data_IF_819604145832
#
_entry.id   IF_819604145832
#
_cell.length_a   1.000
_cell.length_b   1.000
_cell.length_c   1.000
_cell.angle_alpha   90.00
_cell.angle_beta   90.00
_cell.angle_gamma   90.00
#
_symmetry.space_group_name_H-M   'P 1'
#
loop_
_entity.id
_entity.type
_entity.pdbx_description
1 polymer ?
#
# COMPACT_ATOMS: atom_id res chain seq x y z
N UNK A 1 25.26 -13.43 -4.75
CA UNK A 1 24.20 -12.07 -3.99
C UNK A 1 25.17 -11.95 -2.85
N UNK A 2 24.85 -10.64 -2.59
CA UNK A 2 25.11 -9.67 -1.56
C UNK A 2 24.46 -10.09 -0.23
N UNK A 3 24.81 -10.15 0.71
CA UNK A 3 22.80 -9.89 2.02
C UNK A 3 22.87 -8.93 1.88
N UNK A 4 21.44 -8.67 2.16
CA UNK A 4 20.51 -7.73 2.36
C UNK A 4 20.79 -7.59 3.79
N UNK A 5 20.60 -5.83 3.31
CA UNK A 5 20.67 -5.08 4.33
C UNK A 5 19.21 -5.47 5.37
N UNK A 6 18.34 -5.18 5.04
CA UNK A 6 17.26 -5.73 5.93
C UNK A 6 16.21 -6.74 5.19
N UNK A 7 15.81 -7.94 5.68
CA UNK A 7 15.01 -9.04 5.20
C UNK A 7 13.56 -9.16 6.37
N UNK A 8 12.88 -8.86 5.32
CA UNK A 8 11.34 -9.00 5.93
C UNK A 8 10.61 -10.29 5.24
N UNK A 9 10.09 -11.52 6.01
CA UNK A 9 9.04 -12.79 5.98
C UNK A 9 8.51 -12.78 6.61
N UNK A 10 6.89 -12.90 5.79
CA UNK A 10 5.82 -13.30 6.01
C UNK A 10 5.08 -12.48 7.73
N UNK A 11 5.60 -11.23 7.21
CA UNK A 11 5.86 -10.56 8.20
C UNK A 11 3.89 -10.18 8.55
N UNK A 12 3.15 -10.33 10.01
CA UNK A 12 1.87 -9.92 10.28
C UNK A 12 1.70 -8.78 11.15
N UNK A 13 0.39 -8.08 11.22
CA UNK A 13 0.07 -7.53 11.86
C UNK A 13 -0.99 -7.57 11.83
N UNK A 14 -1.93 -8.10 12.74
CA UNK A 14 -3.01 -8.20 13.17
C UNK A 14 -3.99 -7.80 14.17
N UNK A 15 -4.86 -7.05 14.05
CA UNK A 15 -5.67 -6.05 15.56
C UNK A 15 -7.04 -6.46 15.71
N UNK A 16 -6.64 -7.49 17.37
CA UNK A 16 -8.02 -8.12 17.63
C UNK A 16 -9.05 -7.27 17.44
N UNK A 17 -10.17 -8.08 17.26
CA UNK A 17 -11.62 -6.88 17.07
C UNK A 17 -12.32 -7.33 18.59
N UNK A 18 -12.72 -7.24 19.71
CA UNK A 18 -13.17 -7.26 20.88
C UNK A 18 -14.51 -6.87 21.00
N UNK A 19 -15.65 -7.96 21.06
CA UNK A 19 -16.93 -7.30 21.63
C UNK A 19 -17.73 -7.78 22.69
N UNK A 20 -18.60 -7.46 23.29
CA UNK A 20 -19.03 -7.87 24.74
C UNK A 20 -18.81 -7.43 26.17
N UNK A 21 -19.22 -7.33 26.58
CA UNK A 21 -19.24 -7.22 28.31
C UNK A 21 -18.12 -7.99 28.91
N UNK A 22 -17.39 -9.11 27.99
CA UNK A 22 -16.76 -10.23 28.67
C UNK A 22 -15.32 -9.90 27.29
N UNK A 23 -15.44 -8.73 26.43
CA UNK A 23 -14.34 -8.73 25.69
C UNK A 23 -13.66 -9.51 24.79
N UNK A 24 -14.91 -10.26 24.43
CA UNK A 24 -13.87 -12.08 23.96
C UNK A 24 -13.77 -11.28 22.34
N UNK A 25 -12.58 -11.67 22.30
CA UNK A 25 -11.96 -11.55 20.07
C UNK A 25 -13.25 -12.39 19.74
N UNK A 26 -13.50 -11.50 18.49
CA UNK A 26 -14.63 -12.03 17.74
C UNK A 26 -14.41 -11.94 16.08
N UNK A 27 -12.91 -11.43 15.75
CA UNK A 27 -12.31 -11.28 14.72
C UNK A 27 -10.96 -10.70 14.57
N UNK A 28 -10.32 -10.15 13.57
CA UNK A 28 -9.01 -9.53 13.64
C UNK A 28 -8.93 -8.47 12.15
N UNK A 29 -8.59 -7.48 12.47
CA UNK A 29 -8.40 -6.62 11.11
C UNK A 29 -6.91 -6.86 11.09
N UNK A 30 -6.71 -7.14 10.24
CA UNK A 30 -5.62 -7.79 9.02
C UNK A 30 -4.96 -6.47 8.15
N UNK A 31 -4.20 -5.94 9.00
CA UNK A 31 -3.71 -4.67 8.59
C UNK A 31 -2.15 -4.95 7.58
N UNK A 32 -1.57 -5.82 8.16
CA UNK A 32 -0.47 -6.53 7.65
C UNK A 32 -0.52 -7.78 7.86
N UNK A 33 -0.66 -8.55 6.38
CA UNK A 33 -0.86 -9.91 6.25
C UNK A 33 0.01 -11.13 5.12
N UNK A 34 1.17 -11.21 5.90
CA UNK A 34 2.69 -11.40 5.21
C UNK A 34 3.33 -11.04 4.16
N UNK A 35 3.39 -10.02 4.44
CA UNK A 35 4.17 -9.26 3.94
C UNK A 35 5.84 -9.89 3.87
N UNK A 36 6.20 -10.13 2.39
CA UNK A 36 7.74 -10.47 2.90
C UNK A 36 8.64 -9.66 1.21
N UNK A 37 10.32 -8.85 1.57
CA UNK A 37 10.48 -8.38 1.03
C UNK A 37 12.08 -8.20 1.58
N UNK A 38 12.99 -7.81 0.67
CA UNK A 38 14.58 -7.48 0.86
C UNK A 38 14.81 -5.95 0.39
N UNK A 39 15.70 -5.55 1.12
CA UNK A 39 16.22 -4.20 0.89
C UNK A 39 17.54 -4.40 0.98
N UNK A 40 18.77 -4.27 -0.56
CA UNK A 40 20.49 -4.25 -0.36
C UNK A 40 20.41 -2.97 0.31
N UNK A 41 22.28 -3.30 0.52
CA UNK A 41 23.03 -2.07 1.18
C UNK A 41 22.71 -1.13 0.23
N UNK A 42 21.92 0.29 0.44
CA UNK A 42 21.80 1.54 -1.05
C UNK A 42 20.60 1.36 -1.92
N UNK A 43 20.20 0.80 -1.55
CA UNK A 43 18.62 -0.13 -2.52
C UNK A 43 17.74 1.41 -1.26
N UNK A 44 17.21 1.92 -2.17
CA UNK A 44 15.55 2.49 -1.99
C UNK A 44 14.71 1.68 -2.71
N UNK A 45 14.21 0.83 -1.40
CA UNK A 45 12.56 0.43 -2.26
C UNK A 45 11.27 1.50 -1.19
N UNK A 46 10.49 1.19 -2.70
CA UNK A 46 9.23 2.18 -2.32
C UNK A 46 8.19 1.08 -2.08
N UNK A 47 7.46 1.35 -1.28
CA UNK A 47 5.98 0.47 -0.41
C UNK A 47 5.00 1.85 -0.55
N UNK A 48 4.19 1.28 -2.12
CA UNK A 48 3.17 2.07 -2.47
C UNK A 48 1.51 1.49 -2.82
N UNK A 49 0.83 2.06 -2.76
CA UNK A 49 -0.78 1.44 -2.26
C UNK A 49 -1.54 2.66 -1.69
N UNK A 50 -3.26 2.44 -1.67
CA UNK A 50 -4.40 3.76 -1.54
C UNK A 50 -4.06 3.72 -0.15
N UNK A 51 -4.35 4.73 0.67
CA UNK A 51 -4.63 5.05 2.08
C UNK A 51 -4.92 4.20 2.79
N UNK A 52 -4.89 3.69 4.10
CA UNK A 52 -5.28 2.47 4.87
C UNK A 52 -5.09 1.23 4.34
N UNK A 53 -3.89 0.67 2.89
CA UNK A 53 -4.10 -0.70 2.97
C UNK A 53 -2.94 -1.23 3.68
N UNK A 54 -2.21 -0.38 5.03
CA UNK A 54 -1.45 -1.05 5.87
C UNK A 54 0.28 -0.63 6.18
N UNK A 55 0.49 0.30 5.05
CA UNK A 55 1.83 0.74 4.90
C UNK A 55 2.55 1.33 6.32
N UNK A 56 1.43 2.15 6.54
CA UNK A 56 2.27 2.64 7.69
C UNK A 56 2.77 1.61 9.47
N UNK A 57 1.63 0.79 9.01
CA UNK A 57 1.67 -0.06 9.80
C UNK A 57 2.59 -1.39 9.89
N UNK A 58 3.28 -1.73 8.69
CA UNK A 58 4.18 -2.15 8.33
C UNK A 58 5.82 -1.57 8.55
N UNK A 59 5.99 -0.58 8.29
CA UNK A 59 6.30 0.24 8.88
C UNK A 59 6.93 0.64 10.31
N UNK A 60 6.08 0.34 11.00
CA UNK A 60 5.90 0.72 12.65
C UNK A 60 6.25 -0.50 13.21
N UNK A 61 5.94 -2.10 12.38
CA UNK A 61 6.19 -3.47 12.93
C UNK A 61 7.65 -3.45 12.68
N UNK A 62 7.87 -2.81 10.97
CA UNK A 62 9.32 -3.31 11.13
C UNK A 62 10.92 -3.01 12.06
N UNK A 63 10.31 -1.52 12.21
CA UNK A 63 10.97 -0.95 13.04
C UNK A 63 10.86 -1.51 14.47
N UNK A 64 9.83 -2.12 15.18
CA UNK A 64 9.18 -2.59 16.66
C UNK A 64 9.05 -1.31 17.07
N UNK A 65 8.28 -0.53 16.68
CA UNK A 65 7.27 0.43 17.49
C UNK A 65 5.69 -0.46 17.74
N UNK A 66 5.28 -1.46 17.10
CA UNK A 66 4.31 -1.87 17.30
C UNK A 66 5.01 -3.76 17.15
N UNK A 67 4.51 -4.54 17.93
CA UNK A 67 5.44 -5.96 18.03
C UNK A 67 4.11 -6.78 16.82
N UNK A 68 5.06 -7.38 15.95
CA UNK A 68 4.44 -7.75 14.80
C UNK A 68 3.29 -8.81 15.49
N UNK A 69 2.47 -9.78 14.98
CA UNK A 69 1.74 -10.88 15.10
C UNK A 69 2.75 -12.34 14.97
N UNK A 70 3.35 -11.88 13.69
CA UNK A 70 4.10 -13.01 13.07
C UNK A 70 5.16 -12.61 12.15
N UNK A 71 5.75 -13.64 11.65
CA UNK A 71 6.98 -13.20 10.35
C UNK A 71 8.09 -13.32 11.03
N UNK A 72 8.98 -12.27 10.31
CA UNK A 72 10.53 -12.22 10.98
C UNK A 72 11.00 -11.05 10.41
N UNK A 73 11.82 -10.54 10.78
CA UNK A 73 12.27 -9.06 10.45
C UNK A 73 14.08 -9.27 10.55
N UNK A 74 14.38 -9.25 9.92
CA UNK A 74 16.53 -9.55 9.93
C UNK A 74 17.12 -8.18 9.49
N UNK A 75 17.77 -7.80 10.58
CA UNK A 75 18.63 -6.25 9.88
C UNK A 75 20.27 -6.57 10.45
N UNK A 76 20.61 -6.56 9.32
CA UNK A 76 22.79 -6.56 9.12
C UNK A 76 22.65 -5.62 9.39
N UNK A 77 22.87 -4.23 9.52
CA UNK A 77 23.43 -3.31 9.45
C UNK A 77 23.70 -2.83 10.68
N UNK A 78 24.83 -1.65 10.89
CA UNK A 78 25.29 -1.51 11.76
C UNK A 78 26.96 -2.50 12.91
N UNK A 79 27.03 -3.12 11.69
CA UNK A 79 28.40 -4.21 12.44
C UNK A 79 27.55 -5.56 12.17
N UNK A 80 26.61 -5.79 11.73
CA UNK A 80 25.77 -7.15 12.22
C UNK A 80 25.99 -7.96 10.43
N UNK A 81 26.85 -7.71 9.99
CA UNK A 81 26.56 -8.59 8.92
C UNK A 81 27.42 -9.73 8.78
N UNK A 82 27.36 -10.49 7.90
CA UNK A 82 27.61 -12.34 7.55
C UNK A 82 27.30 -13.15 8.81
N UNK A 83 26.43 -13.00 9.78
CA UNK A 83 25.75 -13.64 10.69
C UNK A 83 24.80 -14.86 10.19
N UNK A 84 24.97 -15.95 10.19
CA UNK A 84 23.84 -17.17 9.99
C UNK A 84 22.62 -17.68 11.19
N UNK A 85 21.93 -17.85 10.06
CA UNK A 85 20.78 -19.16 11.14
C UNK A 85 21.03 -19.89 11.94
N UNK A 86 21.00 -20.08 13.52
CA UNK A 86 21.15 -20.67 14.08
C UNK A 86 20.72 -21.78 13.98
N UNK A 87 21.02 -22.97 14.53
CA UNK A 87 20.56 -24.39 14.40
C UNK A 87 19.22 -24.72 14.33
N UNK A 88 18.56 -24.31 15.47
CA UNK A 88 17.17 -23.99 15.78
C UNK A 88 16.43 -23.43 14.58
N UNK A 89 16.65 -23.04 14.05
CA UNK A 89 16.23 -21.76 12.44
C UNK A 89 15.99 -20.39 12.60
N UNK A 90 16.45 -20.14 14.36
CA UNK A 90 16.40 -18.65 14.05
C UNK A 90 17.41 -18.01 13.74
N UNK A 91 16.98 -16.96 13.30
CA UNK A 91 17.98 -15.52 13.29
C UNK A 91 18.89 -14.85 13.92
N UNK A 92 20.05 -14.77 14.52
CA UNK A 92 20.48 -13.90 15.54
C UNK A 92 20.64 -12.02 15.56
N UNK A 93 20.21 -11.85 14.31
CA UNK A 93 19.62 -10.66 13.80
C UNK A 93 18.55 -9.96 13.27
N UNK A 94 17.31 -11.33 14.21
CA UNK A 94 16.23 -11.01 14.00
C UNK A 94 15.57 -9.92 15.10
N UNK A 95 15.06 -9.26 14.15
CA UNK A 95 14.24 -7.47 15.37
C UNK A 95 13.59 -8.30 16.00
N UNK A 96 12.61 -9.16 15.85
CA UNK A 96 11.48 -9.42 16.12
C UNK A 96 11.75 -10.39 17.73
N UNK A 97 12.72 -11.02 17.93
CA UNK A 97 13.65 -11.53 19.32
C UNK A 97 13.99 -11.02 20.08
N UNK A 98 14.72 -9.82 19.28
CA UNK A 98 15.55 -8.91 20.70
C UNK A 98 15.06 -8.80 21.59
N UNK A 99 16.25 -8.51 22.98
CA UNK A 99 16.21 -8.34 23.73
C UNK A 99 16.42 -6.88 23.77
N UNK A 100 15.70 -6.11 24.91
CA UNK A 100 15.42 -4.22 24.97
C UNK A 100 17.03 -3.64 25.01
N UNK A 101 18.27 -4.21 25.10
CA UNK A 101 19.58 -3.34 24.66
C UNK A 101 19.18 -3.60 23.14
N UNK A 102 19.18 -5.03 22.16
CA UNK A 102 19.75 -4.85 21.22
C UNK A 102 18.35 -4.20 20.84
N UNK A 103 16.94 -3.79 21.05
CA UNK A 103 16.29 -3.34 20.14
C UNK A 103 17.03 -1.70 20.32
N UNK A 104 17.46 -0.90 20.91
CA UNK A 104 18.17 -0.33 21.27
C UNK A 104 19.31 -0.06 20.37
N UNK A 105 19.91 -0.76 20.38
CA UNK A 105 21.14 -1.06 19.52
C UNK A 105 20.84 -0.88 17.77
N UNK A 106 19.50 -1.48 17.56
CA UNK A 106 18.84 -2.01 16.15
C UNK A 106 17.86 -0.18 15.93
N UNK A 107 17.74 0.24 16.87
CA UNK A 107 17.40 1.50 16.82
C UNK A 107 17.99 2.69 16.83
N UNK A 108 19.28 2.32 16.60
CA UNK A 108 20.80 3.53 16.19
C UNK A 108 20.80 3.26 14.87
N UNK A 109 20.79 2.03 14.13
CA UNK A 109 21.26 1.27 12.50
C UNK A 109 20.18 1.86 11.71
N UNK A 110 18.58 2.03 12.43
CA UNK A 110 17.39 2.06 11.77
C UNK A 110 17.03 2.91 12.16
N UNK A 111 16.20 3.96 11.52
CA UNK A 111 15.43 5.07 11.81
C UNK A 111 14.32 5.68 11.03
N UNK A 112 12.84 6.35 11.34
CA UNK A 112 12.47 6.60 10.81
C UNK A 112 11.75 8.07 10.77
N UNK A 113 11.43 8.68 9.77
CA UNK A 113 10.95 9.41 9.28
C UNK A 113 9.18 9.57 9.29
N UNK A 114 8.63 10.42 9.88
CA UNK A 114 7.14 10.25 10.19
C UNK A 114 6.36 11.25 9.72
N UNK A 115 4.86 10.57 9.01
CA UNK A 115 3.82 11.85 7.74
C UNK A 115 4.21 12.95 8.36
N UNK A 116 3.68 12.86 9.46
CA UNK A 116 3.94 14.51 10.24
C UNK A 116 4.56 14.76 11.08
N UNK A 117 5.90 16.34 10.51
CA UNK A 117 7.15 16.39 11.35
C UNK A 117 6.56 17.25 12.32
N UNK A 118 4.85 17.93 12.62
CA UNK A 118 4.47 18.93 13.65
C UNK A 118 4.27 18.12 14.60
N UNK A 119 3.51 16.61 14.49
CA UNK A 119 2.94 15.83 15.78
C UNK A 119 4.66 15.44 16.36
N UNK A 120 5.20 15.44 15.92
CA UNK A 120 6.38 14.55 15.78
C UNK A 120 7.38 15.55 16.75
N UNK A 121 7.75 16.81 17.24
CA UNK A 121 8.35 17.47 17.68
C UNK A 121 7.38 17.92 19.47
N UNK A 122 7.87 18.04 20.29
CA UNK A 122 7.49 18.83 21.98
C UNK A 122 7.66 20.25 21.44
N UNK A 123 6.66 21.40 21.41
CA UNK A 123 6.54 22.68 20.55
C UNK A 123 7.68 23.53 22.04
N UNK A 124 7.75 22.41 22.77
CA UNK A 124 8.58 23.53 24.12
C UNK A 124 9.86 23.69 23.85
N UNK A 125 10.52 22.60 23.67
CA UNK A 125 11.61 22.20 23.00
C UNK A 125 12.63 22.70 21.67
N UNK A 126 13.52 23.28 21.45
CA UNK A 126 14.33 24.22 20.26
C UNK A 126 14.86 22.92 19.71
N UNK A 127 15.06 23.02 18.34
CA UNK A 127 15.10 22.14 17.48
C UNK A 127 16.84 21.88 17.49
N UNK A 128 17.11 22.26 17.77
CA UNK A 128 18.47 22.00 18.25
C UNK A 128 18.74 20.67 19.47
N UNK A 129 18.22 20.61 19.96
CA UNK A 129 17.72 19.78 21.43
C UNK A 129 16.93 18.55 21.17
N UNK A 130 15.74 19.14 20.54
CA UNK A 130 15.22 17.71 19.70
C UNK A 130 15.17 17.13 18.43
N UNK A 131 16.12 17.27 17.86
CA UNK A 131 17.59 16.72 16.92
C UNK A 131 18.52 15.91 18.02
N UNK A 132 19.27 16.58 18.82
CA UNK A 132 20.06 16.25 19.49
C UNK A 132 20.07 15.38 20.78
N UNK A 133 18.49 15.05 20.86
CA UNK A 133 17.96 14.18 22.05
C UNK A 133 18.58 12.45 21.76
N UNK A 134 18.46 12.27 20.63
CA UNK A 134 18.91 11.01 20.34
C UNK A 134 20.36 10.22 20.95
N UNK A 135 21.45 11.88 20.27
CA UNK A 135 22.71 11.52 20.91
C UNK A 135 22.88 11.15 22.29
N UNK A 136 21.78 11.87 23.28
CA UNK A 136 22.02 11.96 24.73
C UNK A 136 21.37 10.78 25.05
N UNK A 137 19.81 10.18 24.45
CA UNK A 137 19.91 8.35 24.40
C UNK A 137 20.62 7.63 24.37
N UNK A 138 21.31 7.56 23.41
CA UNK A 138 22.32 6.76 22.93
C UNK A 138 23.82 7.22 23.56
N UNK A 139 23.68 7.85 24.66
CA UNK A 139 25.06 7.86 25.77
C UNK A 139 26.38 9.10 25.59
N UNK A 140 25.82 9.74 24.29
CA UNK A 140 26.74 11.01 24.07
C UNK A 140 26.46 12.09 25.30
N UNK A 141 27.29 12.19 26.62
CA UNK A 141 27.11 13.04 27.65
C UNK A 141 27.36 14.37 27.26
N UNK A 142 28.30 15.00 26.11
CA UNK A 142 28.84 16.07 26.02
C UNK A 142 28.17 17.05 25.66
N UNK A 143 27.93 17.91 26.14
CA UNK A 143 26.88 18.91 25.63
C UNK A 143 27.39 20.15 23.98
N UNK A 144 28.64 20.42 24.05
CA UNK A 144 29.15 20.68 22.95
C UNK A 144 29.95 20.13 21.99
N UNK A 145 30.11 18.89 22.17
CA UNK A 145 29.90 18.04 21.18
C UNK A 145 28.70 17.75 20.67
N UNK A 146 27.90 17.38 21.32
CA UNK A 146 26.48 17.48 20.66
C UNK A 146 25.68 18.47 19.80
N UNK A 147 25.52 19.66 20.26
CA UNK A 147 25.55 20.78 19.25
C UNK A 147 26.51 20.95 18.08
N UNK A 148 27.81 20.84 17.99
CA UNK A 148 28.20 20.72 17.12
C UNK A 148 28.01 19.86 15.99
N UNK A 149 27.83 18.63 16.14
CA UNK A 149 27.17 17.42 15.56
C UNK A 149 25.91 18.02 14.82
N UNK A 150 24.58 18.90 15.80
CA UNK A 150 23.79 19.29 15.70
C UNK A 150 23.76 20.50 14.34
N UNK A 151 24.53 21.37 14.74
CA UNK A 151 24.94 22.11 14.24
C UNK A 151 25.15 22.07 12.68
N UNK A 152 26.23 21.18 12.80
CA UNK A 152 26.42 20.61 11.48
C UNK A 152 25.36 19.54 10.57
N UNK A 153 24.60 18.91 11.11
CA UNK A 153 23.47 18.86 10.20
C UNK A 153 22.81 19.44 9.91
N UNK A 154 22.16 20.00 10.53
CA UNK A 154 21.26 21.60 10.19
C UNK A 154 21.84 22.03 9.26
N UNK A 155 22.91 22.30 8.79
CA UNK A 155 23.37 23.02 7.17
C UNK A 155 23.62 22.08 6.22
N UNK A 156 23.61 20.74 6.48
CA UNK A 156 23.40 19.23 5.26
C UNK A 156 21.92 19.92 5.20
N UNK A 157 21.03 19.60 6.15
CA UNK A 157 19.68 19.95 5.70
C UNK A 157 19.14 21.12 5.03
N UNK A 158 19.95 22.04 4.94
CA UNK A 158 19.68 23.34 4.39
C UNK A 158 18.96 24.56 5.39
N UNK A 159 19.73 24.09 6.47
CA UNK A 159 19.00 24.77 7.56
C UNK A 159 20.05 25.81 8.09
N UNK A 160 20.65 26.75 9.04
CA UNK A 160 21.33 27.75 9.55
C UNK A 160 21.86 26.75 11.07
N UNK A 161 23.39 26.44 11.22
CA UNK A 161 23.87 26.53 12.38
C UNK A 161 23.25 27.53 13.68
N UNK A 162 22.85 28.49 13.27
CA UNK A 162 21.77 29.23 14.29
C UNK A 162 20.76 29.00 14.36
N UNK A 163 19.82 27.98 13.69
CA UNK A 163 18.39 27.76 13.89
C UNK A 163 18.14 26.98 15.18
N UNK A 164 19.83 26.32 15.46
CA UNK A 164 19.67 25.55 16.90
C UNK A 164 18.83 25.62 18.09
N UNK A 165 18.87 26.89 18.47
CA UNK A 165 17.67 27.79 19.60
C UNK A 165 16.52 28.03 18.98
N UNK A 166 15.90 28.05 17.83
CA UNK A 166 14.42 28.31 17.40
C UNK A 166 14.12 27.04 17.65
N UNK A 167 12.51 27.42 17.84
CA UNK A 167 11.08 26.74 18.41
C UNK A 167 10.88 25.78 16.76
N UNK A 168 10.10 24.94 17.27
CA UNK A 168 9.22 24.05 15.65
C UNK A 168 8.31 25.12 15.20
N UNK A 169 7.78 26.36 16.05
CA UNK A 169 6.34 26.99 15.25
C UNK A 169 7.37 28.20 14.56
N UNK A 170 8.62 28.55 14.35
CA UNK A 170 9.38 29.04 13.80
C UNK A 170 9.75 28.83 12.52
N UNK A 171 9.66 27.36 11.65
CA UNK A 171 9.38 26.67 10.91
C UNK A 171 8.27 26.79 9.79
N UNK A 172 8.45 26.91 8.44
CA UNK A 172 7.88 26.32 8.04
C UNK A 172 7.37 24.90 7.44
N UNK A 173 6.33 24.25 6.39
CA UNK A 173 6.51 22.92 6.99
C UNK A 173 7.39 22.08 6.12
N UNK A 174 8.06 22.74 4.74
CA UNK A 174 9.45 22.10 4.49
C UNK A 174 10.84 22.10 4.90
N UNK A 175 10.69 23.28 6.18
CA UNK A 175 11.85 23.41 6.81
C UNK A 175 11.76 22.53 8.36
N UNK A 176 10.37 22.30 8.82
CA UNK A 176 10.26 21.13 9.52
C UNK A 176 10.56 19.50 9.10
N UNK A 177 10.19 19.55 7.96
CA UNK A 177 10.81 17.98 7.19
C UNK A 177 11.91 18.03 6.81
N UNK A 178 12.76 18.92 6.93
CA UNK A 178 14.19 19.24 7.00
C UNK A 178 15.01 18.70 8.09
N UNK A 179 14.29 19.28 9.26
CA UNK A 179 14.58 19.01 10.53
C UNK A 179 14.25 17.53 10.98
N UNK A 180 13.17 17.00 10.74
CA UNK A 180 12.72 15.48 10.88
C UNK A 180 13.82 14.30 10.26
N UNK A 181 14.53 15.20 9.19
CA UNK A 181 15.69 14.12 8.29
C UNK A 181 16.84 14.53 9.17
N UNK A 182 17.17 15.66 9.46
CA UNK A 182 18.06 15.75 10.96
C UNK A 182 18.12 14.95 11.78
N UNK A 183 16.76 14.81 12.34
CA UNK A 183 16.78 14.12 13.69
C UNK A 183 17.01 12.62 13.33
N UNK A 184 16.50 12.04 12.09
CA UNK A 184 17.00 10.67 11.40
C UNK A 184 18.33 10.53 10.92
N UNK A 185 18.99 11.50 10.69
CA UNK A 185 20.42 11.16 10.35
C UNK A 185 20.85 11.08 11.87
N UNK A 186 20.74 11.76 12.82
CA UNK A 186 22.03 12.30 13.85
C UNK A 186 22.42 11.27 14.61
N UNK A 187 21.97 9.65 14.26
CA UNK A 187 22.31 8.51 15.02
C UNK A 187 23.73 7.34 13.88
N UNK A 188 23.81 8.40 12.85
CA UNK A 188 24.29 7.75 11.00
C UNK A 188 23.71 6.13 11.11
N UNK A 189 22.43 6.48 10.57
CA UNK A 189 21.89 5.18 10.27
C UNK A 189 22.36 4.59 9.57
N UNK A 190 21.75 2.98 9.05
CA UNK A 190 22.34 2.60 8.00
C UNK A 190 20.71 2.58 7.08
N UNK A 191 19.52 2.87 7.65
CA UNK A 191 18.53 2.28 7.40
C UNK A 191 17.40 3.78 7.69
N UNK A 192 16.99 4.14 6.57
CA UNK A 192 15.79 5.13 6.87
C UNK A 192 14.69 4.81 6.44
N UNK A 193 13.19 5.05 7.36
CA UNK A 193 12.12 4.35 7.19
C UNK A 193 11.55 5.71 6.84
N UNK A 194 10.82 6.37 5.70
CA UNK A 194 10.19 7.41 5.29
C UNK A 194 8.96 7.22 4.96
N UNK A 195 8.01 7.28 6.08
CA UNK A 195 6.57 7.10 5.81
C UNK A 195 6.08 8.52 5.64
N UNK A 196 5.66 8.67 4.21
CA UNK A 196 5.02 9.63 3.46
C UNK A 196 5.45 11.06 3.60
N UNK A 197 6.68 10.83 3.56
CA UNK A 197 7.80 12.16 3.99
C UNK A 197 7.53 13.42 3.03
N UNK A 198 6.69 13.49 2.36
CA UNK A 198 6.31 14.42 1.21
C UNK A 198 4.70 15.00 1.17
N UNK A 199 3.97 13.82 1.73
CA UNK A 199 2.36 13.90 1.65
C UNK A 199 1.79 15.50 1.57
N UNK A 200 2.21 16.02 3.07
CA UNK A 200 1.46 17.40 3.25
C UNK A 200 2.28 18.75 2.49
N UNK A 201 3.32 18.71 1.72
CA UNK A 201 3.68 19.67 1.26
C UNK A 201 3.77 20.02 -0.10
N UNK A 202 3.98 21.06 -0.36
CA UNK A 202 3.50 21.91 -1.86
C UNK A 202 4.53 21.01 -3.06
N UNK A 203 4.01 21.27 -4.05
CA UNK A 203 4.74 20.03 -5.18
C UNK A 203 5.87 20.67 -5.54
N UNK A 204 6.19 22.07 -5.39
CA UNK A 204 8.06 22.71 -5.46
C UNK A 204 8.94 22.38 -4.42
N UNK A 205 8.54 22.28 -3.08
CA UNK A 205 8.90 22.07 -1.99
C UNK A 205 9.15 20.37 -1.52
N UNK A 206 8.26 19.63 -1.96
CA UNK A 206 8.07 18.36 -2.40
C UNK A 206 9.44 17.94 -2.91
N UNK A 207 9.75 18.34 -4.08
CA UNK A 207 10.36 18.29 -5.03
C UNK A 207 12.39 18.59 -4.55
N UNK A 208 11.99 20.02 -4.03
CA UNK A 208 13.25 20.05 -3.24
C UNK A 208 13.84 19.01 -2.17
N UNK A 209 12.84 18.02 -1.39
CA UNK A 209 12.42 17.40 -0.17
C UNK A 209 13.38 15.92 -0.84
N UNK A 210 12.46 15.47 -1.84
CA UNK A 210 12.99 14.51 -2.54
C UNK A 210 14.60 14.41 -2.87
N UNK A 211 14.96 15.81 -3.88
CA UNK A 211 16.12 15.70 -4.07
C UNK A 211 17.38 15.61 -2.93
N UNK A 212 16.85 16.44 -1.89
CA UNK A 212 17.76 16.46 -0.42
C UNK A 212 18.08 14.74 -0.02
N UNK A 213 16.52 14.15 -0.06
CA UNK A 213 17.12 12.67 0.40
C UNK A 213 17.87 12.02 -0.52
N UNK A 214 17.58 12.20 -1.81
CA UNK A 214 18.44 11.31 -2.79
C UNK A 214 20.27 12.00 -2.57
N UNK A 215 20.73 13.69 -2.32
CA UNK A 215 21.51 13.93 -2.31
C UNK A 215 22.45 13.08 -0.92
N UNK A 216 21.42 12.81 0.33
CA UNK A 216 21.76 12.33 1.56
C UNK A 216 21.82 10.77 1.42
N UNK A 217 21.34 10.31 0.73
CA UNK A 217 21.23 8.96 0.43
C UNK A 217 22.99 8.40 -0.11
N UNK A 218 23.09 9.48 -1.06
CA UNK A 218 24.50 9.36 -1.60
C UNK A 218 25.55 9.84 -0.78
N UNK A 219 25.72 11.02 -0.11
CA UNK A 219 26.42 11.21 1.11
C UNK A 219 26.94 10.08 2.22
N UNK A 220 25.76 9.92 2.83
CA UNK A 220 25.59 8.91 4.03
C UNK A 220 25.74 7.02 3.68
N UNK A 221 25.36 7.13 1.87
CA UNK A 221 25.53 5.67 2.08
C UNK A 221 24.13 4.76 2.50
N UNK A 222 23.08 5.33 3.01
CA UNK A 222 21.89 5.33 3.00
C UNK A 222 21.03 3.81 2.58
N UNK A 223 20.16 3.08 3.19
CA UNK A 223 19.23 2.60 2.37
C UNK A 223 17.99 2.96 2.81
N UNK A 224 16.80 3.14 1.94
CA UNK A 224 15.58 3.31 2.10
C UNK A 224 13.92 2.73 1.98
N UNK A 225 13.63 2.88 3.17
CA UNK A 225 12.25 2.13 3.06
C UNK A 225 11.11 3.21 2.95
N UNK A 226 10.96 4.06 1.35
CA UNK A 226 10.18 4.85 1.03
C UNK A 226 8.66 4.93 0.90
N UNK A 227 8.23 4.85 1.75
CA UNK A 227 6.82 4.73 1.60
C UNK A 227 5.94 6.62 1.14
N UNK A 228 4.78 6.14 0.80
CA UNK A 228 4.58 6.38 -0.46
C UNK A 228 2.71 6.06 -1.02
N UNK A 229 1.71 6.98 -1.13
CA UNK A 229 0.45 6.59 -1.80
C UNK A 229 0.92 7.63 -3.46
N UNK A 230 1.43 8.24 -3.69
CA UNK A 230 2.09 8.91 -5.22
C UNK A 230 2.95 7.86 -6.05
N UNK A 231 2.55 7.35 -6.90
CA UNK A 231 3.55 6.75 -7.69
C UNK A 231 4.87 7.12 -8.86
N UNK A 232 4.38 8.86 -8.43
CA UNK A 232 5.12 9.94 -9.64
C UNK A 232 6.58 10.23 -8.42
N UNK A 233 6.28 9.88 -6.95
CA UNK A 233 6.81 10.07 -6.31
C UNK A 233 7.92 9.28 -6.00
N UNK A 234 7.24 8.02 -6.37
CA UNK A 234 8.12 6.67 -5.93
C UNK A 234 8.89 6.65 -7.28
N UNK A 235 8.28 6.78 -8.67
CA UNK A 235 9.53 6.97 -9.82
C UNK A 235 10.17 7.62 -9.78
N UNK A 236 9.99 8.52 -8.94
CA UNK A 236 11.66 9.57 -8.85
C UNK A 236 13.15 9.29 -8.22
N UNK A 237 12.00 8.53 -6.79
CA UNK A 237 13.69 8.55 -6.22
C UNK A 237 13.81 6.29 -5.54
N UNK A 238 12.88 5.84 -6.03
CA UNK A 238 13.23 4.78 -5.79
C UNK A 238 13.88 3.64 -7.01
N UNK A 239 14.31 2.39 -6.26
CA UNK A 239 14.71 1.60 -7.41
C UNK A 239 14.34 0.39 -7.45
N UNK A 240 13.28 0.18 -6.71
CA UNK A 240 12.69 -0.94 -6.71
C UNK A 240 11.26 -0.70 -5.83
N UNK A 241 9.90 -1.42 -6.02
CA UNK A 241 8.55 -0.86 -5.78
C UNK A 241 7.98 -1.86 -5.33
N UNK A 242 7.54 -1.87 -3.80
CA UNK A 242 6.61 -2.93 -3.64
C UNK A 242 5.04 -2.21 -3.40
N UNK A 243 3.87 -2.77 -4.18
CA UNK A 243 2.89 -2.00 -4.22
C UNK A 243 1.68 -3.45 -3.80
N UNK A 244 1.39 -2.79 -2.51
CA UNK A 244 0.59 -3.12 -1.38
C UNK A 244 -0.97 -3.18 -1.81
N UNK A 245 -1.87 -3.81 -1.17
CA UNK A 245 -3.24 -4.07 -1.49
C UNK A 245 -3.73 -4.74 -0.17
N UNK A 246 -4.46 -3.84 0.68
CA UNK A 246 -4.98 -4.50 1.69
C UNK A 246 -4.48 -5.76 2.60
N UNK A 247 -3.25 -5.58 3.17
CA UNK A 247 -2.46 -5.97 3.87
C UNK A 247 -1.40 -6.77 2.91
N UNK A 248 -1.62 -6.83 1.58
CA UNK A 248 -0.47 -7.81 0.90
C UNK A 248 0.47 -6.68 0.15
N UNK A 249 1.54 -7.63 -0.62
CA UNK A 249 2.52 -7.17 -1.34
C UNK A 249 1.97 -7.96 -2.45
N UNK A 250 1.11 -7.08 -3.83
CA UNK A 250 0.33 -7.88 -5.31
C UNK A 250 1.59 -8.22 -6.34
N UNK A 251 2.51 -6.91 -5.97
CA UNK A 251 3.58 -6.58 -7.23
C UNK A 251 4.69 -6.11 -6.33
N UNK A 252 5.91 -7.05 -6.77
CA UNK A 252 6.93 -6.38 -6.84
C UNK A 252 8.13 -6.40 -7.50
N UNK A 253 8.59 -5.15 -8.02
CA UNK A 253 9.95 -5.59 -9.10
C UNK A 253 10.72 -4.02 -8.93
N UNK A 254 11.36 -3.65 -10.40
CA UNK A 254 12.29 -2.70 -10.94
C UNK A 254 11.21 -1.89 -10.86
N UNK A 255 11.28 -0.10 -10.64
CA UNK A 255 10.87 0.66 -10.78
C UNK A 255 10.01 1.07 -12.33
N UNK A 256 11.49 0.82 -12.99
CA UNK A 256 11.21 0.91 -14.36
C UNK A 256 10.38 -0.19 -15.26
N UNK A 257 10.45 -1.26 -14.65
CA UNK A 257 9.70 -2.89 -15.01
C UNK A 257 8.56 -2.25 -14.50
N UNK A 258 7.93 -2.25 -13.42
CA UNK A 258 6.83 -1.95 -12.48
C UNK A 258 5.46 -0.78 -13.55
N UNK A 259 6.59 0.23 -13.68
CA UNK A 259 6.06 1.30 -14.85
C UNK A 259 5.39 1.26 -16.18
N UNK A 260 6.17 0.27 -16.69
CA UNK A 260 6.24 -0.04 -18.37
C UNK A 260 5.66 -1.17 -18.66
N UNK A 261 5.46 -2.18 -17.93
CA UNK A 261 5.00 -3.38 -17.82
C UNK A 261 4.31 -3.80 -16.35
N UNK A 262 3.20 -3.43 -16.07
CA UNK A 262 2.78 -4.06 -14.96
C UNK A 262 1.86 -4.94 -15.01
N UNK A 263 2.16 -6.01 -14.03
CA UNK A 263 1.63 -7.43 -14.26
C UNK A 263 0.09 -7.00 -13.36
N UNK A 264 -0.04 -6.57 -12.28
CA UNK A 264 -1.09 -6.97 -11.43
C UNK A 264 -2.31 -5.46 -11.93
N UNK A 265 -3.80 -6.10 -11.94
CA UNK A 265 -4.41 -4.72 -12.23
C UNK A 265 -4.39 -4.11 -11.71
N UNK A 266 -4.46 -3.85 -10.39
CA UNK A 266 -4.53 -3.04 -9.04
C UNK A 266 -3.53 -2.26 -9.68
N UNK A 267 -1.96 -2.58 -10.08
CA UNK A 267 -0.90 -1.63 -10.31
C UNK A 267 -1.07 -0.96 -11.51
N UNK A 268 -1.65 -1.34 -12.79
CA UNK A 268 -1.97 -0.78 -14.12
C UNK A 268 -2.91 0.28 -13.34
N UNK A 269 -4.09 -0.20 -12.97
CA UNK A 269 -4.87 1.30 -12.39
C UNK A 269 -4.40 2.48 -11.58
N UNK A 270 -3.27 2.10 -10.57
CA UNK A 270 -2.42 2.92 -9.90
C UNK A 270 -2.08 3.78 -10.69
N UNK A 271 -1.25 3.38 -11.73
CA UNK A 271 -0.43 4.18 -12.89
C UNK A 271 -1.41 5.20 -13.95
N UNK A 272 -2.36 4.10 -14.21
CA UNK A 272 -3.49 5.02 -15.08
C UNK A 272 -4.03 6.17 -14.69
N UNK A 273 -3.50 6.45 -13.24
CA UNK A 273 -4.47 7.69 -12.36
C UNK A 273 -2.96 8.73 -12.53
N UNK A 274 -1.77 8.06 -13.05
CA UNK A 274 -1.04 9.50 -13.09
C UNK A 274 -0.77 10.60 -14.16
N UNK A 275 -1.29 11.65 -14.25
CA UNK A 275 -1.34 12.54 -14.77
C UNK A 275 -0.13 12.55 -16.12
N UNK A 276 -0.73 12.49 -17.25
CA UNK A 276 0.68 12.87 -18.03
C UNK A 276 0.62 13.73 -18.89
N UNK A 277 1.69 14.59 -18.75
CA UNK A 277 2.45 16.21 -19.12
C UNK A 277 2.04 16.55 -19.95
N UNK A 278 1.84 15.51 -21.33
CA UNK A 278 0.74 16.79 -22.52
C UNK A 278 -0.68 16.52 -22.62
N UNK A 279 -0.44 18.39 -22.24
CA UNK A 279 -2.03 18.08 -22.10
C UNK A 279 -3.32 18.05 -23.36
N UNK A 280 -2.75 17.54 -24.51
CA UNK A 280 -3.43 16.93 -24.81
C UNK A 280 -3.58 15.39 -25.10
N UNK A 281 -3.17 14.73 -24.36
CA UNK A 281 -3.82 13.40 -24.01
C UNK A 281 -4.42 13.63 -23.18
N UNK A 282 -5.97 12.38 -23.91
CA UNK A 282 -7.14 12.16 -23.07
C UNK A 282 -6.61 11.35 -21.52
N UNK A 283 -7.65 11.93 -20.74
CA UNK A 283 -7.32 11.49 -19.34
C UNK A 283 -7.99 10.24 -19.48
N UNK A 284 -7.62 9.25 -20.06
CA UNK A 284 -8.56 7.94 -19.80
C UNK A 284 -7.28 7.26 -19.15
N UNK A 285 -8.14 7.05 -17.81
CA UNK A 285 -7.71 6.03 -16.60
C UNK A 285 -8.47 5.05 -16.37
N UNK A 286 -7.90 3.86 -15.72
CA UNK A 286 -9.01 2.86 -15.15
C UNK A 286 -9.28 3.19 -14.33
N UNK A 287 -10.68 4.05 -14.13
CA UNK A 287 -11.72 4.09 -12.53
C UNK A 287 -11.93 3.09 -11.86
N UNK A 288 -10.76 3.11 -10.43
CA UNK A 288 -11.69 1.80 -9.71
C UNK A 288 -13.30 2.55 -8.92
N UNK A 289 -14.15 1.63 -9.25
CA UNK A 289 -15.41 1.60 -8.36
C UNK A 289 -15.64 1.30 -7.20
N UNK A 290 -16.08 1.39 -6.09
CA UNK A 290 -16.34 1.37 -5.14
C UNK A 290 -14.96 1.67 -4.28
N UNK A 291 -14.99 1.30 -2.74
CA UNK A 291 -14.34 1.95 -1.73
C UNK A 291 -13.46 0.89 -1.41
N UNK A 292 -11.94 0.92 -0.33
CA UNK A 292 -11.32 -0.22 -0.37
C UNK A 292 -12.24 -0.72 0.92
N UNK A 293 -12.43 -2.13 0.75
CA UNK A 293 -13.06 -3.31 1.37
C UNK A 293 -12.60 -3.07 2.84
N UNK A 294 -13.07 -3.83 4.02
CA UNK A 294 -12.27 -3.27 5.51
C UNK A 294 -11.68 -4.44 5.55
N UNK A 295 -10.25 -3.91 6.30
CA UNK A 295 -9.67 -5.10 6.40
C UNK A 295 -9.51 -5.74 7.77
N UNK A 296 -10.82 -5.87 8.19
CA UNK A 296 -11.71 -6.68 9.54
C UNK A 296 -12.19 -7.71 8.23
N UNK A 297 -12.98 -7.96 7.14
CA UNK A 297 -13.15 -9.00 6.58
C UNK A 297 -12.80 -8.80 5.54
N UNK A 298 -11.16 -8.96 5.21
CA UNK A 298 -11.01 -9.49 3.53
C UNK A 298 -11.97 -10.30 2.54
N UNK A 299 -12.07 -9.76 1.16
CA UNK A 299 -12.55 -10.10 0.30
C UNK A 299 -11.59 -11.84 0.81
N UNK A 300 -12.31 -12.88 -0.07
CA UNK A 300 -11.88 -14.60 0.07
C UNK A 300 -11.31 -13.88 -1.51
N UNK A 301 -10.27 -15.52 -1.61
CA UNK A 301 -9.30 -15.64 -2.45
C UNK A 301 -8.75 -14.06 -2.84
N UNK A 302 -8.36 -13.47 -4.40
CA UNK A 302 -7.60 -12.15 -4.37
C UNK A 302 -8.32 -11.11 -3.76
N UNK A 303 -7.83 -10.72 -2.97
CA UNK A 303 -8.32 -9.67 -1.95
C UNK A 303 -8.84 -8.55 -3.30
N UNK A 304 -8.36 -8.53 -4.04
CA UNK A 304 -8.61 -7.02 -5.38
C UNK A 304 -9.86 -7.69 -6.27
N UNK A 305 -10.17 -8.63 -6.27
CA UNK A 305 -11.39 -9.22 -6.93
C UNK A 305 -12.61 -8.59 -7.05
N UNK A 306 -12.84 -7.63 -6.22
CA UNK A 306 -13.97 -6.70 -5.76
C UNK A 306 -13.63 -5.59 -6.58
N UNK A 307 -12.91 -5.29 -6.84
CA UNK A 307 -12.27 -3.81 -7.80
C UNK A 307 -12.25 -4.41 -8.92
N UNK A 308 -11.25 -5.00 -9.56
CA UNK A 308 -10.46 -5.58 -10.55
C UNK A 308 -11.12 -5.15 -12.04
N UNK A 309 -10.58 -4.41 -12.27
CA UNK A 309 -11.15 -3.98 -14.01
C UNK A 309 -11.02 -5.36 -14.87
N UNK A 310 -10.07 -6.68 -14.44
CA UNK A 310 -9.17 -7.68 -15.41
C UNK A 310 -9.93 -8.85 -14.87
N UNK A 311 -10.84 -8.75 -13.86
CA UNK A 311 -11.29 -10.02 -12.85
C UNK A 311 -11.72 -11.22 -14.26
N UNK A 312 -11.14 -12.25 -13.23
CA UNK A 312 -11.54 -13.39 -14.10
C UNK A 312 -12.99 -13.83 -14.33
N UNK A 313 -13.27 -14.01 -15.79
CA UNK A 313 -14.58 -14.96 -15.71
C UNK A 313 -14.26 -16.26 -16.15
N UNK A 314 -15.77 -17.11 -15.39
CA UNK A 314 -15.31 -18.38 -15.34
C UNK A 314 -15.93 -19.32 -16.47
N UNK A 315 -15.10 -20.62 -16.63
CA UNK A 315 -15.14 -21.06 -17.94
C UNK A 315 -15.90 -21.26 -18.78
N UNK A 316 -16.12 -20.79 -19.71
CA UNK A 316 -17.76 -20.69 -21.09
C UNK A 316 -17.94 -19.76 -20.79
N UNK A 317 -17.54 -18.84 -20.14
CA UNK A 317 -18.17 -17.06 -19.94
C UNK A 317 -17.03 -16.39 -21.23
N UNK A 318 -18.18 -15.93 -22.11
CA UNK A 318 -16.98 -14.70 -22.91
C UNK A 318 -18.02 -13.34 -23.01
N UNK A 319 -17.74 -12.71 -22.13
CA UNK A 319 -18.79 -11.30 -21.84
C UNK A 319 -17.58 -10.14 -22.11
N UNK A 320 -18.25 -8.83 -22.67
CA UNK A 320 -17.38 -7.87 -22.56
C UNK A 320 -17.03 -7.78 -20.78
N UNK A 321 -16.31 -6.91 -20.52
CA UNK A 321 -15.46 -7.34 -19.12
C UNK A 321 -15.98 -5.81 -18.36
N UNK A 322 -16.36 -4.68 -19.02
CA UNK A 322 -17.23 -3.71 -18.63
C UNK A 322 -18.45 -4.15 -17.89
N UNK A 323 -18.97 -5.18 -18.52
CA UNK A 323 -20.55 -6.09 -18.36
C UNK A 323 -19.95 -6.48 -17.35
N UNK A 324 -19.03 -7.55 -17.53
CA UNK A 324 -18.75 -8.38 -16.18
C UNK A 324 -18.87 -7.79 -15.19
N UNK A 325 -17.95 -6.74 -14.70
CA UNK A 325 -17.72 -6.25 -13.90
C UNK A 325 -18.77 -5.48 -13.31
N UNK A 326 -19.87 -4.90 -14.06
CA UNK A 326 -20.93 -4.32 -13.98
C UNK A 326 -22.17 -5.27 -13.29
N UNK A 327 -21.94 -6.56 -13.64
CA UNK A 327 -22.97 -7.96 -13.14
C UNK A 327 -22.47 -8.03 -11.62
N UNK A 328 -20.61 -8.34 -11.22
CA UNK A 328 -20.90 -8.16 -10.39
C UNK A 328 -20.82 -7.18 -8.97
N UNK A 329 -20.61 -6.29 -9.44
CA UNK A 329 -21.14 -5.04 -8.32
C UNK A 329 -22.39 -5.26 -8.27
N UNK A 330 -23.54 -5.52 -9.32
CA UNK A 330 -24.93 -5.55 -9.26
C UNK A 330 -25.17 -6.64 -7.89
N UNK A 331 -24.65 -7.92 -8.39
CA UNK A 331 -25.17 -9.17 -7.32
C UNK A 331 -24.22 -8.62 -5.68
N UNK A 332 -23.08 -8.02 -6.11
CA UNK A 332 -22.51 -7.45 -4.67
C UNK A 332 -23.43 -6.47 -3.92
N UNK A 333 -24.12 -5.51 -4.30
CA UNK A 333 -24.80 -4.48 -3.74
C UNK A 333 -26.40 -5.08 -3.63
N UNK A 334 -26.81 -6.22 -4.24
CA UNK A 334 -28.16 -6.67 -4.11
C UNK A 334 -27.66 -7.60 -2.69
N UNK A 335 -26.80 -8.30 -2.36
CA UNK A 335 -26.48 -9.01 -1.83
C UNK A 335 -26.28 -8.36 -0.24
N UNK A 336 -25.34 -7.29 -0.29
CA UNK A 336 -25.66 -6.45 0.82
C UNK A 336 -26.87 -5.81 1.16
N UNK A 337 -27.85 -5.52 0.52
CA UNK A 337 -28.83 -4.98 0.38
C UNK A 337 -28.81 -2.80 0.58
N UNK A 338 -27.89 -2.94 -0.11
CA UNK A 338 -27.07 -1.35 -0.60
C UNK A 338 -27.95 -0.83 -2.12
N UNK A 339 -28.76 -1.61 -2.55
CA UNK A 339 -29.50 -0.99 -3.95
C UNK A 339 -30.92 -0.62 -3.21
N UNK A 340 -31.66 0.47 -3.44
CA UNK A 340 -32.86 1.19 -3.31
C UNK A 340 -33.35 1.57 -4.57
N UNK A 341 -34.47 0.43 -4.74
CA UNK A 341 -34.94 0.39 -5.86
C UNK A 341 -36.09 1.75 -6.16
N UNK A 342 -37.06 2.15 -4.95
CA UNK A 342 -37.26 2.88 -4.59
C UNK A 342 -36.82 4.77 -5.08
N UNK A 343 -35.47 4.79 -4.30
CA UNK A 343 -34.93 6.04 -4.81
C UNK A 343 -33.99 5.81 -6.63
N UNK A 344 -33.90 4.46 -6.74
CA UNK A 344 -34.02 4.70 -8.29
C UNK A 344 -35.39 4.87 -9.31
N UNK A 345 -36.26 4.66 -8.95
CA UNK A 345 -37.34 4.87 -9.28
C UNK A 345 -37.82 6.43 -8.95
N UNK A 346 -37.20 7.02 -8.18
CA UNK A 346 -37.27 8.50 -8.09
C UNK A 346 -36.93 9.11 -9.24
N UNK A 347 -34.97 8.60 -9.21
CA UNK A 347 -34.36 9.28 -9.99
C UNK A 347 -35.07 9.57 -11.48
N UNK A 348 -35.38 8.16 -11.99
CA UNK A 348 -36.06 8.07 -13.29
C UNK A 348 -37.31 9.03 -13.58
N UNK A 349 -38.22 9.09 -12.48
CA UNK A 349 -39.67 10.29 -12.30
C UNK A 349 -39.31 11.62 -12.52
N UNK A 350 -38.15 11.88 -12.08
CA UNK A 350 -37.74 13.41 -12.56
C UNK A 350 -38.07 13.99 -13.43
N UNK A 351 -38.90 12.93 -14.20
CA UNK A 351 -39.08 13.12 -15.99
C UNK A 351 -40.67 13.79 -15.86
N UNK A 352 -41.33 13.68 -14.84
CA UNK A 352 -42.81 13.79 -14.76
C UNK A 352 -43.26 12.51 -14.85
N UNK A 353 -43.24 11.52 -14.89
CA UNK A 353 -44.34 10.50 -15.16
C UNK A 353 -43.90 9.38 -14.31
N UNK A 354 -44.70 8.63 -14.08
CA UNK A 354 -44.35 7.01 -13.19
C UNK A 354 -43.67 6.40 -14.19
N UNK A 355 -42.48 5.83 -13.57
CA UNK A 355 -41.19 5.31 -14.32
C UNK A 355 -42.11 4.24 -14.64
N UNK A 356 -41.87 2.84 -15.97
CA UNK A 356 -42.15 1.98 -15.85
C UNK A 356 -41.06 0.87 -16.03
N UNK A 357 -41.13 -0.79 -15.70
CA UNK A 357 -40.42 -1.44 -15.53
C UNK A 357 -39.18 -1.33 -16.02
N UNK A 358 -39.32 -1.56 -16.96
CA UNK A 358 -37.72 -1.22 -18.61
C UNK A 358 -37.08 0.18 -18.42
N UNK A 359 -37.75 1.28 -17.59
CA UNK A 359 -36.94 2.26 -17.44
C UNK A 359 -36.17 1.99 -16.78
N UNK A 360 -36.69 1.95 -15.30
CA UNK A 360 -36.25 1.06 -13.95
C UNK A 360 -35.01 0.68 -14.25
N UNK A 361 -35.09 -0.79 -14.92
CA UNK A 361 -34.29 -1.07 -15.45
C UNK A 361 -32.82 -1.15 -16.21
N UNK A 362 -33.11 -0.42 -17.05
CA UNK A 362 -32.32 0.50 -17.94
C UNK A 362 -31.64 1.33 -16.82
N UNK A 363 -31.96 1.82 -15.88
CA UNK A 363 -31.26 2.94 -14.99
C UNK A 363 -30.33 2.30 -14.38
N UNK A 364 -30.52 0.89 -13.51
CA UNK A 364 -30.03 0.07 -12.94
C UNK A 364 -28.60 0.05 -13.61
N UNK A 365 -28.83 -0.77 -15.15
CA UNK A 365 -28.48 -1.06 -15.45
C UNK A 365 -26.95 -0.38 -15.94
N UNK A 366 -27.19 1.18 -16.42
CA UNK A 366 -26.57 2.68 -16.67
C UNK A 366 -25.64 2.85 -15.09
N UNK A 367 -26.14 2.60 -14.19
CA UNK A 367 -26.05 2.63 -12.41
C UNK A 367 -24.51 1.40 -12.33
N UNK A 368 -24.67 0.62 -13.05
CA UNK A 368 -23.52 -0.27 -12.94
C UNK A 368 -22.67 -0.28 -14.05
N UNK A 369 -22.95 0.29 -15.28
CA UNK A 369 -22.39 0.10 -16.20
C UNK A 369 -22.34 -1.44 -17.09
N UNK A 370 -23.85 -1.85 -17.13
CA UNK A 370 -24.26 -2.84 -17.98
C UNK A 370 -24.51 -2.30 -19.23
N UNK A 371 -24.41 -3.01 -20.19
CA UNK A 371 -24.57 -2.37 -21.95
C UNK A 371 -26.49 -2.88 -21.73
N UNK A 372 -26.74 -2.17 -22.99
CA UNK A 372 -28.29 -2.49 -23.55
C UNK A 372 -28.60 -3.94 -23.15
N UNK A 373 -28.01 -4.84 -23.76
CA UNK A 373 -27.68 -5.93 -23.68
C UNK A 373 -26.62 -6.95 -23.51
N UNK A 374 -26.61 -8.28 -22.68
CA UNK A 374 -25.42 -8.94 -22.79
C UNK A 374 -25.18 -9.83 -23.96
N UNK A 375 -23.94 -10.06 -24.26
CA UNK A 375 -23.84 -10.82 -25.27
C UNK A 375 -23.66 -12.00 -24.81
N UNK A 376 -24.75 -13.08 -24.11
CA UNK A 376 -24.82 -13.83 -24.26
C UNK A 376 -26.57 -14.04 -23.16
N UNK A 377 -27.01 -15.15 -23.80
CA UNK A 377 -28.69 -15.31 -23.79
C UNK A 377 -28.91 -15.90 -22.54
N UNK A 378 -27.96 -16.51 -22.27
CA UNK A 378 -28.47 -17.21 -20.81
C UNK A 378 -28.15 -16.48 -19.64
N UNK A 379 -27.40 -15.60 -19.46
CA UNK A 379 -27.08 -14.74 -18.61
C UNK A 379 -27.78 -13.53 -19.09
N UNK A 380 -28.02 -13.28 -20.01
CA UNK A 380 -29.15 -12.01 -20.49
C UNK A 380 -30.81 -12.30 -19.86
N UNK A 381 -31.02 -13.86 -20.15
CA UNK A 381 -32.09 -13.72 -19.03
C UNK A 381 -32.45 -13.82 -17.50
N UNK A 382 -31.20 -14.40 -17.43
CA UNK A 382 -30.57 -14.84 -15.99
C UNK A 382 -30.98 -12.74 -15.33
N UNK A 383 -30.57 -12.38 -16.01
CA UNK A 383 -30.17 -10.75 -15.35
C UNK A 383 -31.75 -10.27 -15.31
N UNK A 384 -32.40 -10.35 -16.56
CA UNK A 384 -33.42 -10.10 -16.39
C UNK A 384 -34.75 -10.61 -15.41
N UNK A 385 -34.53 -12.03 -15.16
CA UNK A 385 -35.22 -12.46 -14.01
C UNK A 385 -34.72 -12.08 -12.57
N UNK A 386 -33.64 -11.90 -12.51
CA UNK A 386 -33.25 -11.31 -10.90
C UNK A 386 -33.45 -10.03 -10.94
N UNK A 387 -33.60 -8.63 -12.17
CA UNK A 387 -33.78 -7.17 -11.90
C UNK A 387 -35.49 -7.32 -11.95
N UNK A 388 -35.93 -8.47 -12.23
CA UNK A 388 -37.96 -8.77 -12.18
C UNK A 388 -38.07 -8.80 -10.62
N UNK A 389 -37.31 -10.17 -10.09
CA UNK A 389 -37.19 -9.96 -8.60
C UNK A 389 -37.32 -8.75 -7.45
N UNK A 390 -36.03 -8.54 -8.02
CA UNK A 390 -35.83 -7.11 -7.39
C UNK A 390 -37.00 -6.05 -7.19
N UNK A 391 -37.23 -5.97 -8.41
CA UNK A 391 -38.73 -4.57 -8.65
C UNK A 391 -39.76 -5.18 -7.86
N UNK A 392 -39.90 -6.69 -7.62
CA UNK A 392 -41.21 -7.27 -6.73
C UNK A 392 -40.34 -6.88 -5.16
N UNK A 393 -40.07 -6.39 -4.73
CA UNK A 393 -39.62 -6.83 -3.60
C UNK A 393 -38.62 -7.74 -2.90
N UNK A 394 -38.15 -8.59 -4.24
CA UNK A 394 -37.65 -9.93 -3.56
C UNK A 394 -36.38 -10.03 -4.34
N UNK A 395 -35.32 -8.64 -3.22
CA UNK A 395 -33.94 -8.70 -3.50
C UNK A 395 -33.16 -9.89 -2.94
N UNK A 396 -33.42 -10.76 -2.09
CA UNK A 396 -33.05 -11.67 -1.46
C UNK A 396 -32.85 -13.39 -2.28
N UNK A 397 -34.06 -13.60 -3.57
CA UNK A 397 -34.01 -14.17 -4.35
C UNK A 397 -33.21 -13.94 -5.60
N UNK A 398 -33.06 -12.73 -6.00
CA UNK A 398 -32.59 -12.06 -7.01
C UNK A 398 -30.82 -11.97 -7.00
N UNK A 399 -30.41 -11.91 -5.33
CA UNK A 399 -29.38 -12.37 -4.86
C UNK A 399 -28.82 -13.58 -5.16
N UNK A 400 -29.89 -14.07 -4.56
CA UNK A 400 -28.85 -15.84 -4.82
C UNK A 400 -29.44 -16.56 -6.05
N UNK A 401 -30.04 -15.77 -7.30
CA UNK A 401 -30.01 -16.22 -8.50
C UNK A 401 -29.16 -15.18 -8.99
N UNK A 402 -28.86 -14.14 -8.59
CA UNK A 402 -27.25 -13.68 -9.87
C UNK A 402 -25.90 -14.22 -8.95
N UNK A 403 -25.72 -15.08 -7.49
CA UNK A 403 -24.45 -15.86 -7.23
C UNK A 403 -24.29 -17.10 -7.87
N UNK A 404 -25.38 -17.66 -8.11
CA UNK A 404 -25.27 -18.91 -8.88
C UNK A 404 -24.43 -18.66 -10.32
N UNK A 405 -24.73 -18.34 -10.79
CA UNK A 405 -24.47 -17.66 -12.32
C UNK A 405 -23.28 -16.51 -12.97
N UNK A 406 -23.31 -15.16 -11.55
CA UNK A 406 -21.78 -14.42 -11.46
C UNK A 406 -20.89 -15.07 -10.95
N UNK A 407 -20.10 -15.38 -11.30
CA UNK A 407 -18.86 -16.02 -10.19
C UNK A 407 -17.73 -15.28 -10.55
N UNK A 408 -16.41 -15.37 -10.24
CA UNK A 408 -15.09 -15.84 -10.30
C UNK A 408 -14.17 -16.63 -9.69
N UNK A 409 -13.23 -17.02 -10.40
CA UNK A 409 -11.95 -17.98 -10.05
C UNK A 409 -11.57 -16.79 -9.09
N UNK A 410 -11.61 -15.94 -9.30
CA UNK A 410 -10.19 -14.90 -8.14
C UNK A 410 -11.45 -14.80 -6.82
N UNK A 411 -12.09 -15.01 -6.62
CA UNK A 411 -13.28 -15.07 -5.14
C UNK A 411 -12.60 -16.46 -4.12
N UNK A 412 -12.28 -17.63 -5.20
CA UNK A 412 -12.13 -19.01 -4.70
C UNK A 412 -11.04 -18.61 -4.22
N UNK A 413 -9.94 -18.40 -5.14
CA UNK A 413 -8.18 -18.62 -5.03
C UNK A 413 -7.78 -17.84 -4.67
N UNK A 414 -6.51 -17.78 -3.56
CA UNK A 414 -5.14 -16.67 -3.12
C UNK A 414 -4.50 -16.66 -4.31
N UNK A 415 -3.96 -16.40 -4.52
CA UNK A 415 -3.39 -15.86 -5.78
C UNK A 415 -2.14 -15.95 -5.36
N UNK A 416 -1.13 -17.20 -5.93
CA UNK A 416 0.49 -17.32 -5.62
C UNK A 416 1.15 -16.18 -6.30
N UNK A 417 2.40 -16.33 -6.26
CA UNK A 417 3.44 -15.10 -6.93
C UNK A 417 3.89 -16.10 -7.78
N UNK A 418 3.43 -15.08 -8.72
CA UNK A 418 4.57 -15.43 -10.14
C UNK A 418 5.71 -14.57 -9.92
N UNK A 419 6.51 -15.14 -10.66
CA UNK A 419 8.21 -14.16 -11.01
C UNK A 419 7.73 -14.28 -12.82
N UNK A 420 8.08 -12.94 -13.23
CA UNK A 420 7.86 -12.25 -14.08
C UNK A 420 9.69 -12.33 -15.28
N UNK A 421 10.27 -11.08 -14.79
CA UNK A 421 11.53 -11.18 -15.49
C UNK A 421 12.19 -10.89 -14.12
N UNK A 422 13.55 -10.57 -14.40
CA UNK A 422 14.74 -10.89 -12.91
C UNK A 422 13.81 -9.60 -11.80
N UNK A 423 13.72 -10.37 -10.54
CA UNK A 423 13.49 -9.56 -9.57
C UNK A 423 11.94 -8.62 -9.95
N UNK A 424 10.89 -9.28 -10.63
CA UNK A 424 9.68 -8.89 -11.04
C UNK A 424 8.67 -10.09 -10.27
N UNK A 425 8.10 -9.82 -9.85
CA UNK A 425 6.83 -10.77 -8.85
C UNK A 425 5.71 -10.52 -8.69
N UNK A 426 4.69 -10.92 -9.26
CA UNK A 426 3.12 -10.30 -9.23
C UNK A 426 2.34 -11.67 -8.68
N UNK A 427 1.40 -11.31 -7.53
CA UNK A 427 -0.10 -12.11 -7.25
C UNK A 427 -1.05 -11.93 -7.67
N UNK A 428 -1.38 -12.73 -9.39
CA UNK A 428 -2.22 -12.68 -9.90
C UNK A 428 -2.42 -13.82 -10.52
N UNK A 429 -3.78 -14.34 -10.55
CA UNK A 429 -4.55 -15.36 -11.29
C UNK A 429 -4.03 -15.41 -12.64
N UNK A 430 -4.08 -14.43 -13.17
CA UNK A 430 -3.86 -13.81 -14.80
C UNK A 430 -2.55 -14.66 -15.19
N UNK A 431 -1.86 -14.97 -14.26
CA UNK A 431 0.04 -15.49 -15.01
C UNK A 431 0.20 -16.95 -13.90
N UNK A 432 -0.61 -17.30 -13.61
CA UNK A 432 0.07 -18.62 -12.76
C UNK A 432 0.09 -19.83 -13.86
N UNK A 433 -0.53 -19.79 -15.08
CA UNK A 433 -0.55 -20.68 -16.16
C UNK A 433 0.33 -20.80 -16.67
N UNK A 434 1.40 -19.50 -16.29
CA UNK A 434 2.82 -19.34 -17.16
C UNK A 434 3.97 -19.55 -15.99
N UNK A 435 3.43 -19.65 -15.02
CA UNK A 435 4.36 -20.37 -14.01
C UNK A 435 5.12 -21.94 -14.29
N UNK A 436 4.16 -22.72 -14.99
CA UNK A 436 3.83 -24.09 -15.52
C UNK A 436 4.98 -24.18 -16.85
N UNK A 437 5.15 -23.13 -17.39
CA UNK A 437 5.88 -23.42 -19.03
C UNK A 437 7.63 -22.82 -18.46
N UNK A 438 8.14 -23.92 -18.77
CA UNK A 438 9.82 -24.07 -18.98
C UNK A 438 10.08 -22.58 -19.66
N UNK A 439 10.97 -21.60 -19.55
CA UNK A 439 11.42 -20.78 -20.53
C UNK A 439 11.84 -21.92 -21.65
N UNK A 440 11.15 -21.32 -22.54
CA UNK A 440 11.73 -21.74 -24.20
C UNK A 440 13.15 -21.69 -24.61
N UNK A 441 14.12 -22.35 -24.55
CA UNK A 441 15.57 -21.89 -24.79
C UNK A 441 16.14 -21.86 -26.47
N UNK A 442 15.14 -20.73 -26.53
CA UNK A 442 15.19 -20.12 -28.13
C UNK A 442 15.39 -18.59 -27.98
N UNK A 443 15.43 -17.96 -27.17
CA UNK A 443 15.20 -16.31 -27.25
C UNK A 443 17.24 -16.44 -26.24
N UNK A 444 18.53 -17.06 -26.56
CA UNK A 444 19.37 -16.62 -26.22
C UNK A 444 20.23 -16.32 -27.60
#
# INVERSE_FOLDING_TARGET
>A
MTEPLLTVRDLKKHYPIRKGVFNRQVGAARAVDGISFDIAEGETLGLVGESGCGKSTAASSIIHLEEPTSGEVVFNGNGREGATRNPDGSHPNDVTEFSDEELKEFRRGAQMVFQDPSSSFDPRMSVGNAVGELLKVHGMSDRHRRRAIVEDLLERVGLSASDFDRYPHEFSGGQKQRIALARALVLNPDLIIADEPVSALDVSIQAEILSLIDDLQDEFGLSLLFISHDMSVIRQICDRVAVMYLGEIVEIGPVEEIFTNPQHPYTEALLSSIPTPDPRASVGGIELKGTVPSPTNPPSGCRFHTRCHKVIQPDGVDVDQDDWRGLLNLRDKINTGEIDVEQVRENVAASGTEPTDSEVQAEIRREFDIGETIDDPELEETLTEAMNLLLDDNAEMAGEFLSDEVTTPCAQTEPSKTAHASDHESACLLHEDRASAEPNPADD
#
